data_IF_365663612306
#
_entry.id   IF_365663612306
#
_cell.length_a   1.000
_cell.length_b   1.000
_cell.length_c   1.000
_cell.angle_alpha   90.00
_cell.angle_beta   90.00
_cell.angle_gamma   90.00
#
_symmetry.space_group_name_H-M   'P 1'
#
loop_
_entity.id
_entity.type
_entity.pdbx_description
1 polymer ?
#
# COMPACT_ATOMS: atom_id res chain seq x y z
N UNK A 1 -34.78 29.28 37.93
CA UNK A 1 -34.60 28.14 38.12
C UNK A 1 -35.14 26.68 37.07
N UNK A 2 -34.31 26.51 36.12
CA UNK A 2 -34.63 25.57 35.26
C UNK A 2 -33.59 24.52 35.95
N UNK A 3 -34.73 23.09 36.10
CA UNK A 3 -34.47 22.15 36.41
C UNK A 3 -33.18 21.24 35.93
N UNK A 4 -33.30 19.74 36.84
CA UNK A 4 -32.04 18.91 37.18
C UNK A 4 -31.47 17.94 35.79
N UNK A 5 -30.29 17.68 35.40
CA UNK A 5 -29.73 16.78 34.43
C UNK A 5 -29.94 15.27 34.90
N UNK A 6 -29.33 14.30 34.41
CA UNK A 6 -28.87 14.02 32.95
C UNK A 6 -28.99 13.30 32.04
N UNK A 7 -28.59 13.57 30.90
CA UNK A 7 -29.00 12.39 29.76
C UNK A 7 -27.78 11.55 29.50
N UNK A 8 -28.14 10.34 29.18
CA UNK A 8 -27.33 8.90 29.53
C UNK A 8 -25.96 8.75 28.78
N UNK A 9 -24.83 8.48 29.05
CA UNK A 9 -23.66 7.76 27.90
C UNK A 9 -24.09 6.87 27.10
N UNK A 10 -23.12 6.59 26.81
CA UNK A 10 -23.35 5.71 24.64
C UNK A 10 -23.21 6.25 23.54
N UNK A 11 -22.48 6.44 22.63
CA UNK A 11 -21.06 6.09 22.46
C UNK A 11 -20.31 6.80 22.10
N UNK A 12 -19.24 7.77 22.73
CA UNK A 12 -17.90 7.80 22.27
C UNK A 12 -17.14 6.48 22.31
N UNK A 13 -17.10 6.05 21.29
CA UNK A 13 -16.03 4.80 21.47
C UNK A 13 -14.45 5.65 20.98
N UNK A 14 -14.38 6.50 22.05
CA UNK A 14 -12.34 6.28 22.40
C UNK A 14 -11.62 5.36 21.99
N UNK A 15 -10.92 5.80 20.99
CA UNK A 15 -9.45 5.51 20.68
C UNK A 15 -8.87 5.12 21.99
N UNK A 16 -7.87 4.35 22.10
CA UNK A 16 -7.41 3.82 22.92
C UNK A 16 -8.00 1.84 23.42
N UNK A 17 -7.85 1.17 22.68
CA UNK A 17 -6.71 -0.06 23.13
C UNK A 17 -6.80 -0.95 22.03
N UNK A 18 -6.16 -1.06 20.87
CA UNK A 18 -5.29 -2.25 20.53
C UNK A 18 -4.17 -2.23 20.79
N UNK A 19 -3.62 -3.40 21.57
CA UNK A 19 -1.88 -3.23 21.04
C UNK A 19 -1.48 -3.42 19.77
N UNK A 20 -0.23 -3.84 19.51
CA UNK A 20 0.46 -3.64 18.73
C UNK A 20 -0.15 -5.13 17.67
N UNK A 21 -1.20 -4.64 17.32
CA UNK A 21 -1.60 -5.86 16.28
C UNK A 21 -0.59 -5.21 15.11
N UNK A 22 0.06 -5.85 14.44
CA UNK A 22 0.77 -6.01 13.47
C UNK A 22 -0.28 -5.56 12.09
N UNK A 23 -0.54 -4.39 11.80
CA UNK A 23 -1.99 -4.40 10.64
C UNK A 23 -1.49 -5.49 9.56
N UNK A 24 -1.96 -5.69 9.60
CA UNK A 24 -2.38 -7.34 8.18
C UNK A 24 -2.58 -6.29 6.94
N UNK A 25 -2.84 -5.11 6.85
CA UNK A 25 -3.11 -4.06 5.61
C UNK A 25 -1.73 -3.49 5.36
N UNK A 26 -0.81 -3.54 6.20
CA UNK A 26 0.99 -2.76 5.79
C UNK A 26 1.63 -3.84 5.27
N UNK A 27 2.67 -3.68 4.49
CA UNK A 27 3.80 -4.54 4.05
C UNK A 27 4.53 -4.86 5.75
N UNK A 28 5.02 -5.49 5.76
CA UNK A 28 6.19 -6.25 6.71
C UNK A 28 7.52 -5.99 6.37
N UNK A 29 8.52 -5.44 7.29
CA UNK A 29 9.68 -5.12 7.29
C UNK A 29 10.66 -6.11 6.45
N UNK A 30 10.83 -6.21 5.94
CA UNK A 30 11.99 -7.16 4.88
C UNK A 30 13.19 -7.36 5.94
N UNK A 31 13.93 -8.55 6.20
CA UNK A 31 15.22 -8.57 6.42
C UNK A 31 16.69 -7.70 5.76
N UNK A 32 16.18 -7.83 4.46
CA UNK A 32 17.63 -7.03 3.93
C UNK A 32 16.58 -6.59 2.73
N UNK A 33 16.95 -5.04 2.14
CA UNK A 33 16.55 -4.75 1.19
C UNK A 33 16.56 -5.11 -0.59
N UNK A 34 17.37 -6.13 -0.68
CA UNK A 34 17.72 -6.90 -1.66
C UNK A 34 17.68 -8.27 -2.07
N UNK A 35 16.66 -8.97 -0.46
CA UNK A 35 16.78 -10.10 -0.29
C UNK A 35 16.43 -11.43 -1.50
N UNK A 36 15.30 -10.56 -2.59
CA UNK A 36 15.16 -11.42 -3.84
C UNK A 36 16.70 -11.21 -4.49
N UNK A 37 17.31 -10.16 -4.33
CA UNK A 37 18.87 -10.26 -5.74
C UNK A 37 19.89 -11.35 -5.01
N UNK A 38 19.91 -11.05 -3.38
CA UNK A 38 20.84 -11.78 -2.92
C UNK A 38 20.37 -13.15 -3.23
N UNK A 39 19.73 -13.32 -2.48
CA UNK A 39 18.93 -15.19 -3.29
C UNK A 39 19.01 -15.75 -3.79
N UNK A 40 18.75 -14.78 -5.10
CA UNK A 40 18.90 -15.70 -6.35
C UNK A 40 20.24 -15.39 -7.50
N UNK A 41 20.86 -14.41 -6.87
CA UNK A 41 22.54 -14.27 -7.02
C UNK A 41 23.33 -15.77 -6.31
N UNK A 42 23.39 -16.04 -4.86
CA UNK A 42 23.87 -16.54 -4.01
C UNK A 42 23.41 -17.89 -4.13
N UNK A 43 22.16 -18.74 -4.55
CA UNK A 43 21.31 -19.63 -4.72
C UNK A 43 22.13 -19.80 -6.34
N UNK A 44 22.12 -19.54 -7.31
CA UNK A 44 22.45 -19.66 -8.63
C UNK A 44 23.55 -20.57 -8.69
N UNK A 45 24.90 -19.65 -7.66
CA UNK A 45 26.54 -19.64 -7.95
C UNK A 45 27.00 -21.13 -6.72
N UNK A 46 26.10 -21.21 -5.54
CA UNK A 46 26.64 -21.90 -4.51
C UNK A 46 25.75 -22.74 -3.86
N UNK A 47 24.47 -23.25 -4.20
CA UNK A 47 23.43 -24.08 -4.27
C UNK A 47 23.95 -25.37 -3.30
N UNK A 48 25.16 -25.72 -4.44
CA UNK A 48 25.40 -27.62 -3.98
C UNK A 48 26.46 -27.00 -2.54
N UNK A 49 26.54 -25.97 -2.23
CA UNK A 49 27.03 -25.82 -1.05
C UNK A 49 26.28 -25.05 0.11
N UNK A 50 24.28 -24.84 0.27
CA UNK A 50 23.93 -24.35 0.92
C UNK A 50 22.70 -25.47 1.20
N UNK A 51 22.75 -25.76 2.63
CA UNK A 51 21.62 -26.65 2.84
C UNK A 51 20.08 -26.12 2.68
N UNK A 52 19.47 -26.62 1.88
CA UNK A 52 17.82 -26.52 1.92
C UNK A 52 18.16 -25.61 1.16
N UNK A 53 18.45 -24.94 -0.07
CA UNK A 53 18.83 -24.36 -0.93
C UNK A 53 17.12 -23.95 -1.94
N UNK A 54 16.60 -25.55 -2.05
CA UNK A 54 15.78 -25.27 -3.08
C UNK A 54 14.01 -25.20 -2.19
N UNK A 55 14.59 -25.55 -0.79
CA UNK A 55 13.24 -24.87 0.45
C UNK A 55 13.51 -23.24 0.41
N UNK A 56 14.53 -22.46 0.54
CA UNK A 56 14.82 -21.25 0.43
C UNK A 56 13.95 -20.45 -0.61
N UNK A 57 14.76 -21.18 -1.78
CA UNK A 57 14.42 -20.38 -3.24
C UNK A 57 12.46 -20.12 -3.23
N UNK A 58 12.03 -21.39 -2.40
CA UNK A 58 10.57 -21.53 -2.90
C UNK A 58 10.36 -20.71 -1.89
N UNK A 59 10.81 -20.36 -0.26
CA UNK A 59 9.88 -18.96 0.26
C UNK A 59 10.09 -17.70 0.38
N UNK A 60 11.46 -17.76 -0.50
CA UNK A 60 11.51 -16.54 -1.07
C UNK A 60 10.68 -16.12 -2.13
N UNK A 61 10.32 -16.99 -2.97
CA UNK A 61 9.19 -16.82 -3.95
C UNK A 61 7.98 -17.05 -3.70
N UNK A 62 7.48 -17.52 -2.62
CA UNK A 62 6.28 -17.14 -1.87
C UNK A 62 6.22 -15.96 -1.33
N UNK A 63 7.24 -15.75 -0.25
CA UNK A 63 7.29 -14.49 -0.25
C UNK A 63 7.05 -13.22 -1.40
N UNK A 64 7.39 -13.12 -2.09
CA UNK A 64 7.43 -12.14 -2.94
C UNK A 64 6.10 -12.67 -3.84
N UNK A 65 5.35 -13.52 -4.13
CA UNK A 65 4.24 -13.66 -4.61
C UNK A 65 3.08 -12.76 -4.00
N UNK A 66 3.20 -13.21 -2.70
CA UNK A 66 2.38 -12.84 -1.69
C UNK A 66 2.49 -11.62 -1.54
N UNK A 67 3.29 -10.59 -1.34
CA UNK A 67 3.69 -9.53 -1.38
C UNK A 67 3.71 -8.31 -2.47
N UNK A 68 3.66 -9.24 -3.85
CA UNK A 68 2.87 -8.94 -5.34
C UNK A 68 1.68 -8.62 -5.20
N UNK A 69 0.92 -9.56 -4.98
CA UNK A 69 -0.59 -9.83 -4.72
C UNK A 69 -1.33 -8.66 -3.96
N UNK A 70 -0.62 -8.34 -2.43
CA UNK A 70 -1.20 -7.03 -1.96
C UNK A 70 -0.92 -5.87 -2.49
N UNK A 71 0.10 -5.33 -3.13
CA UNK A 71 0.56 -4.68 -3.61
C UNK A 71 -0.69 -4.11 -5.20
N UNK A 72 -0.96 -5.33 -5.61
CA UNK A 72 -1.77 -5.12 -6.63
C UNK A 72 -3.22 -4.73 -6.13
N UNK A 73 -3.61 -5.60 -5.39
CA UNK A 73 -4.99 -5.31 -4.63
C UNK A 73 -4.95 -3.90 -3.77
N UNK A 74 -4.05 -3.42 -3.76
CA UNK A 74 -3.48 -2.26 -3.01
C UNK A 74 -3.59 -1.25 -3.86
N UNK A 75 -3.33 -1.59 -5.01
CA UNK A 75 -3.05 -0.29 -6.27
C UNK A 75 -5.17 -0.23 -6.76
N UNK A 76 -5.53 -1.63 -6.51
CA UNK A 76 -6.83 -1.49 -7.17
C UNK A 76 -7.77 -1.10 -6.68
N UNK A 77 -7.48 -1.14 -5.19
CA UNK A 77 -8.61 -0.58 -4.39
C UNK A 77 -8.36 1.23 -4.06
N UNK A 78 -7.23 1.43 -4.28
CA UNK A 78 -6.49 3.29 -4.24
C UNK A 78 -7.66 3.97 -5.49
N UNK A 79 -8.24 2.61 -6.68
CA UNK A 79 -8.19 3.39 -7.74
C UNK A 79 -9.70 3.47 -7.68
N UNK A 80 -10.09 2.77 -7.01
CA UNK A 80 -11.83 2.45 -7.18
C UNK A 80 -11.87 3.28 -5.84
N UNK A 81 -11.39 3.77 -4.81
CA UNK A 81 -11.69 4.76 -3.80
C UNK A 81 -11.36 5.93 -4.71
N UNK A 82 -10.61 6.16 -5.53
CA UNK A 82 -10.22 7.28 -6.08
C UNK A 82 -9.37 8.29 -5.23
N UNK A 83 -8.74 7.70 -4.19
CA UNK A 83 -7.56 8.22 -3.47
C UNK A 83 -6.71 9.43 -4.14
N UNK A 84 -6.15 10.50 -3.43
CA UNK A 84 -4.80 11.20 -3.83
C UNK A 84 -3.92 10.79 -3.07
N UNK A 85 -3.54 10.14 -1.77
CA UNK A 85 -2.38 9.51 -1.36
C UNK A 85 -2.97 8.70 -0.62
N UNK A 86 -0.98 7.57 -1.36
CA UNK A 86 -1.42 6.48 -0.45
C UNK A 86 0.01 6.27 0.02
N UNK A 87 -0.09 5.82 1.19
CA UNK A 87 1.06 5.47 2.43
C UNK A 87 2.29 4.24 1.92
N UNK A 88 3.19 3.77 1.28
CA UNK A 88 3.86 2.48 0.98
C UNK A 88 5.23 2.47 1.62
N UNK A 89 4.71 2.00 3.12
CA UNK A 89 5.50 1.40 4.32
C UNK A 89 6.19 0.15 4.25
N UNK A 90 7.65 0.36 4.08
CA UNK A 90 7.96 -1.13 3.99
C UNK A 90 8.06 -2.04 2.35
N UNK A 91 8.02 -0.98 1.34
CA UNK A 91 7.99 -1.36 0.14
C UNK A 91 9.48 -1.70 -0.53
N UNK A 92 9.53 -2.80 -1.18
CA UNK A 92 10.73 -2.74 -1.85
C UNK A 92 11.07 -2.15 -3.33
N UNK A 93 12.63 -1.49 -3.58
CA UNK A 93 13.21 -1.14 -4.27
C UNK A 93 12.34 -1.75 -5.64
N UNK A 94 12.60 -3.50 -5.44
CA UNK A 94 12.31 -4.35 -6.68
C UNK A 94 10.72 -4.64 -6.62
N UNK A 95 10.09 -4.23 -6.03
CA UNK A 95 8.69 -4.47 -5.93
C UNK A 95 8.06 -2.98 -6.61
N UNK A 96 8.52 -2.08 -6.32
CA UNK A 96 8.25 -0.51 -6.65
C UNK A 96 8.69 -0.47 -8.32
N UNK A 97 9.70 -0.61 -8.23
CA UNK A 97 10.34 -1.23 -9.88
C UNK A 97 9.40 -2.10 -11.09
N UNK A 98 8.91 -3.07 -10.37
CA UNK A 98 8.22 -4.12 -11.07
C UNK A 98 6.56 -3.51 -11.87
N UNK A 99 6.42 -2.67 -10.93
CA UNK A 99 4.91 -1.67 -11.16
C UNK A 99 4.37 -0.49 -11.18
N UNK A 100 5.48 0.15 -10.57
CA UNK A 100 5.43 1.77 -11.08
C UNK A 100 5.39 2.64 -11.87
N UNK A 101 6.14 2.42 -12.86
CA UNK A 101 5.92 2.74 -13.80
C UNK A 101 4.63 2.82 -15.14
N UNK A 102 4.15 1.43 -15.21
CA UNK A 102 2.95 0.58 -15.53
C UNK A 102 1.91 1.67 -14.78
N UNK A 103 1.76 1.33 -13.16
CA UNK A 103 0.72 2.05 -12.35
C UNK A 103 0.20 3.74 -12.49
N UNK A 104 1.85 4.38 -12.38
CA UNK A 104 2.14 5.75 -12.38
C UNK A 104 1.53 6.39 -14.07
N UNK A 105 1.98 5.86 -14.89
CA UNK A 105 1.19 6.14 -15.88
C UNK A 105 -0.28 6.01 -16.61
N UNK A 106 -0.69 5.30 -15.60
CA UNK A 106 -2.06 4.98 -15.36
C UNK A 106 -3.27 6.13 -14.74
N UNK A 107 -2.40 6.09 -13.84
CA UNK A 107 -2.93 7.17 -12.69
C UNK A 107 -2.93 8.66 -13.39
N UNK A 108 -1.47 8.82 -13.88
CA UNK A 108 -2.03 10.60 -15.07
C UNK A 108 -2.30 10.17 -15.97
N UNK A 109 -3.13 9.30 -17.19
CA UNK A 109 -4.00 9.55 -17.81
C UNK A 109 -5.80 9.27 -16.95
N UNK A 110 -5.49 8.88 -16.11
CA UNK A 110 -6.83 8.74 -15.31
C UNK A 110 -7.26 10.06 -14.54
N UNK A 111 -6.01 10.67 -14.11
CA UNK A 111 -6.25 12.00 -13.87
C UNK A 111 -6.81 13.04 -14.83
N UNK A 112 -6.34 13.01 -15.64
CA UNK A 112 -6.46 14.40 -16.88
C UNK A 112 -7.65 13.62 -17.86
N UNK A 113 -8.24 12.98 -17.69
CA UNK A 113 -9.69 12.21 -18.38
C UNK A 113 -10.09 12.76 -17.28
N UNK A 114 -10.29 13.04 -15.98
CA UNK A 114 -11.15 13.82 -14.75
C UNK A 114 -11.30 14.78 -14.48
N UNK A 115 -10.38 15.32 -14.79
CA UNK A 115 -9.98 16.88 -15.01
C UNK A 115 -10.34 17.49 -16.20
N UNK A 116 -10.24 16.90 -17.47
CA UNK A 116 -10.80 17.13 -18.55
C UNK A 116 -12.85 16.98 -18.70
N UNK A 117 -13.03 16.04 -18.03
CA UNK A 117 -14.43 16.27 -17.68
C UNK A 117 -15.02 17.33 -16.30
N UNK A 118 -14.53 17.85 -15.84
CA UNK A 118 -14.86 19.11 -15.27
C UNK A 118 -15.13 20.18 -15.87
N UNK A 119 -15.98 20.87 -16.49
CA UNK A 119 -16.25 21.91 -17.17
C UNK A 119 -15.59 22.62 -16.17
N UNK A 120 -14.62 23.74 -16.67
CA UNK A 120 -14.10 25.04 -16.02
C UNK A 120 -14.89 25.96 -14.85
N UNK A 121 -14.71 25.40 -13.85
CA UNK A 121 -15.28 26.16 -12.52
C UNK A 121 -14.91 27.83 -12.75
N UNK A 122 -14.48 27.87 -13.86
CA UNK A 122 -14.19 29.70 -14.37
C UNK A 122 -14.98 30.52 -14.95
N UNK A 123 -15.76 30.30 -14.23
CA UNK A 123 -16.87 31.40 -14.63
C UNK A 123 -18.09 31.68 -13.49
N UNK A 124 -17.50 33.40 -13.31
CA UNK A 124 -17.79 34.22 -12.04
C UNK A 124 -17.50 33.85 -11.00
N UNK A 125 -16.06 35.02 -10.71
CA UNK A 125 -15.39 35.47 -10.03
C UNK A 125 -14.94 37.13 -10.88
N UNK A 126 -15.54 37.48 -11.28
CA UNK A 126 -15.66 38.56 -11.64
C UNK A 126 -17.13 39.68 -11.61
N UNK A 127 -17.50 40.92 -11.22
CA UNK A 127 -18.58 41.81 -10.96
C UNK A 127 -19.76 41.45 -10.17
N UNK A 128 -19.41 41.97 -8.94
CA UNK A 128 -19.94 43.40 -8.34
C UNK A 128 -20.05 43.25 -6.65
#
# INVERSE_FOLDING_TARGET
MPPDSPGVDGHRKTGENLGPGIHQDTFTPMPSLCYVEFTKLLLNYTSNNIPKAVKIQMLVKDTWDTRMAKLRLSADSFIWKQEAHAKLDNLMLMEINTIGIFLTRALDHMYKLWTNLQPDRSVKFQDF
#
